data_IF_716551660990
#
_entry.id   IF_716551660990
#
_cell.length_a   1.000
_cell.length_b   1.000
_cell.length_c   1.000
_cell.angle_alpha   90.00
_cell.angle_beta   90.00
_cell.angle_gamma   90.00
#
_symmetry.space_group_name_H-M   'P 1'
#
loop_
_entity.id
_entity.type
_entity.pdbx_description
1 polymer ?
#
# COMPACT_ATOMS: atom_id res chain seq x y z
N UNK A 1 4.37 -8.76 -21.19
CA UNK A 1 2.81 -8.93 -20.69
C UNK A 1 2.99 -7.03 -20.09
N UNK A 2 1.56 -6.49 -19.64
CA UNK A 2 1.80 -5.03 -19.04
C UNK A 2 1.90 -5.84 -17.81
N UNK A 3 2.32 -4.26 -17.51
CA UNK A 3 2.36 -4.05 -16.06
C UNK A 3 1.37 -4.42 -15.11
N UNK A 4 -0.20 -4.34 -15.51
CA UNK A 4 -1.01 -4.67 -14.81
C UNK A 4 -1.41 -6.28 -14.35
N UNK A 5 -0.92 -6.87 -15.83
CA UNK A 5 -1.32 -8.26 -16.19
C UNK A 5 -0.33 -9.24 -15.00
N UNK A 6 1.41 -8.88 -15.01
CA UNK A 6 2.19 -9.25 -14.04
C UNK A 6 2.10 -9.31 -12.74
N UNK A 7 1.18 -7.70 -12.39
CA UNK A 7 1.41 -7.60 -10.94
C UNK A 7 0.22 -8.01 -10.42
N UNK A 8 -0.63 -7.97 -11.06
CA UNK A 8 -2.02 -9.28 -10.83
C UNK A 8 -1.74 -10.88 -10.57
N UNK A 9 -0.42 -11.58 -11.65
CA UNK A 9 -0.34 -12.51 -11.42
C UNK A 9 0.62 -13.04 -10.09
N UNK A 10 1.52 -12.16 -10.34
CA UNK A 10 2.19 -11.97 -8.87
C UNK A 10 1.41 -12.35 -7.85
N UNK A 11 0.88 -11.14 -7.05
CA UNK A 11 -0.14 -11.33 -6.21
C UNK A 11 -0.90 -12.20 -6.16
N UNK A 12 -1.78 -12.92 -7.25
CA UNK A 12 -2.57 -13.89 -7.15
C UNK A 12 -1.42 -15.29 -6.76
N UNK A 13 -0.42 -15.51 -7.40
CA UNK A 13 0.16 -16.37 -6.78
C UNK A 13 1.09 -16.99 -5.92
N UNK A 14 1.04 -15.61 -4.71
CA UNK A 14 1.74 -15.49 -3.18
C UNK A 14 0.52 -15.45 -2.52
N UNK A 15 -1.15 -15.15 -2.70
CA UNK A 15 -1.89 -14.94 -2.00
C UNK A 15 -1.97 -15.65 -0.44
N UNK A 16 -2.18 -16.71 -0.64
CA UNK A 16 -2.29 -17.98 0.21
C UNK A 16 -1.05 -17.49 1.10
N UNK A 17 0.08 -17.13 0.86
CA UNK A 17 1.15 -16.53 2.02
C UNK A 17 2.05 -15.56 2.16
N UNK A 18 0.54 -14.61 1.48
CA UNK A 18 1.33 -13.00 1.50
C UNK A 18 1.49 -12.73 2.76
N UNK A 19 0.67 -12.63 3.42
CA UNK A 19 0.46 -12.23 5.08
C UNK A 19 2.09 -12.77 5.67
N UNK A 20 1.94 -14.03 5.87
CA UNK A 20 2.90 -14.95 6.51
C UNK A 20 4.56 -13.98 5.83
N UNK A 21 4.65 -13.60 4.50
CA UNK A 21 5.81 -13.28 4.13
C UNK A 21 5.81 -11.87 4.37
N UNK A 22 5.06 -10.71 4.25
CA UNK A 22 4.97 -9.88 4.66
C UNK A 22 5.43 -9.46 6.32
N UNK A 23 4.72 -10.37 6.68
CA UNK A 23 5.07 -10.28 8.65
C UNK A 23 6.20 -10.55 8.85
N UNK A 24 6.62 -11.73 8.42
CA UNK A 24 8.03 -12.51 8.64
C UNK A 24 9.67 -12.02 8.18
N UNK A 25 9.30 -10.85 7.10
CA UNK A 25 10.36 -10.34 5.85
C UNK A 25 10.12 -9.32 6.57
N UNK A 26 9.40 -8.33 7.24
CA UNK A 26 9.74 -7.11 8.06
C UNK A 26 9.54 -7.64 9.14
N UNK A 27 10.17 -8.94 10.23
CA UNK A 27 10.19 -8.85 11.52
C UNK A 27 8.76 -8.48 12.21
N UNK A 28 7.94 -8.52 11.87
CA UNK A 28 6.55 -7.68 12.17
C UNK A 28 6.43 -6.09 12.16
N UNK A 29 7.50 -5.37 12.17
CA UNK A 29 7.64 -3.98 12.21
C UNK A 29 6.60 -3.57 11.10
N UNK A 30 6.04 -4.42 10.10
CA UNK A 30 5.14 -3.54 9.41
C UNK A 30 3.58 -2.96 10.23
N UNK A 31 3.21 -4.10 11.26
CA UNK A 31 2.69 -3.69 12.15
C UNK A 31 2.26 -2.51 12.58
N UNK A 32 3.67 -1.66 13.22
CA UNK A 32 4.29 -0.62 13.45
C UNK A 32 4.20 0.53 12.47
N UNK A 33 4.32 0.19 10.88
CA UNK A 33 3.84 1.04 10.30
C UNK A 33 2.83 1.47 10.26
N UNK A 34 1.83 0.39 10.12
CA UNK A 34 0.37 0.95 9.59
C UNK A 34 0.02 1.28 10.85
N UNK A 35 0.07 0.73 11.96
CA UNK A 35 -0.35 1.55 13.14
C UNK A 35 0.18 3.36 13.17
N UNK A 36 1.05 4.21 13.13
CA UNK A 36 2.01 4.83 12.84
C UNK A 36 1.56 5.70 11.71
N UNK A 37 0.84 4.97 10.73
CA UNK A 37 0.54 5.57 9.36
C UNK A 37 -1.01 6.38 10.05
N UNK A 38 -1.54 5.14 10.40
CA UNK A 38 -3.24 5.61 10.53
C UNK A 38 -3.04 6.77 11.83
N UNK A 39 -2.11 6.84 12.96
CA UNK A 39 -2.08 7.44 13.97
C UNK A 39 -1.93 9.11 13.31
N UNK A 40 -1.05 8.42 12.48
CA UNK A 40 -0.68 10.65 11.42
C UNK A 40 -1.23 10.71 10.77
N UNK A 41 -2.59 10.43 10.30
CA UNK A 41 -3.95 10.31 9.33
C UNK A 41 -4.74 10.89 10.21
N UNK A 42 -4.63 10.65 11.30
CA UNK A 42 -6.18 11.05 12.30
C UNK A 42 -7.31 10.55 12.34
N UNK A 43 -7.10 9.11 11.74
CA UNK A 43 -8.64 8.15 11.67
C UNK A 43 -9.30 8.54 12.67
N UNK A 44 -10.57 8.39 13.09
CA UNK A 44 -11.61 7.96 13.72
C UNK A 44 -12.80 7.44 13.52
N UNK A 45 -13.95 7.55 14.38
CA UNK A 45 -15.25 6.38 14.04
C UNK A 45 -16.12 7.21 13.11
N UNK A 46 -15.54 8.50 12.57
CA UNK A 46 -16.36 9.17 12.28
C UNK A 46 -15.24 9.19 10.62
N UNK A 47 -14.66 8.57 10.37
CA UNK A 47 -13.80 8.30 9.09
C UNK A 47 -14.47 7.30 8.09
N UNK A 48 -14.92 7.57 6.71
CA UNK A 48 -15.34 6.57 5.65
C UNK A 48 -14.05 6.59 4.94
N UNK A 49 -13.52 5.02 5.04
CA UNK A 49 -12.21 4.78 4.78
C UNK A 49 -12.13 3.94 3.38
N UNK A 50 -11.66 4.37 2.08
CA UNK A 50 -11.32 3.42 1.18
C UNK A 50 -9.88 3.14 1.25
N UNK A 51 -9.66 2.02 1.80
CA UNK A 51 -8.13 0.98 1.24
C UNK A 51 -7.85 0.51 0.11
N UNK A 52 -6.91 1.06 -0.68
CA UNK A 52 -6.91 0.93 -1.86
C UNK A 52 -5.50 0.29 -2.54
N UNK A 53 -5.59 -0.90 -3.23
CA UNK A 53 -4.87 -1.83 -3.14
C UNK A 53 -4.49 -2.93 -1.77
N UNK A 54 -5.46 -2.70 -1.24
CA UNK A 54 -5.65 -3.30 0.06
C UNK A 54 -5.16 -4.59 0.84
N UNK A 55 -5.14 -5.57 -0.65
CA UNK A 55 -4.56 -6.60 -0.23
C UNK A 55 -5.53 -7.53 0.51
N UNK A 56 -5.16 -8.63 1.07
CA UNK A 56 -5.43 -9.20 2.83
C UNK A 56 -6.14 -8.85 3.64
N UNK A 57 -6.16 -6.84 3.56
CA UNK A 57 -6.71 -6.39 4.45
C UNK A 57 -5.82 -5.82 5.98
N UNK A 58 -4.99 -5.94 5.69
CA UNK A 58 -4.29 -5.71 6.79
C UNK A 58 -4.16 -4.04 7.61
N UNK A 59 -4.07 -3.62 6.77
CA UNK A 59 -4.67 -1.87 6.66
C UNK A 59 -5.70 -1.54 7.24
N UNK A 60 -6.69 -2.46 6.50
CA UNK A 60 -8.41 -1.60 7.27
C UNK A 60 -8.29 -2.16 8.17
N UNK A 61 -7.94 -3.90 8.61
CA UNK A 61 -7.92 -4.50 10.21
C UNK A 61 -7.53 -3.50 10.76
N UNK A 62 -6.05 -2.90 10.91
CA UNK A 62 -5.52 -2.23 11.84
C UNK A 62 -6.38 -0.56 11.83
N UNK A 63 -7.14 -0.16 10.61
CA UNK A 63 -8.05 1.05 10.65
C UNK A 63 -9.33 0.83 11.60
N UNK A 64 -9.75 -0.33 11.56
CA UNK A 64 -10.87 -0.83 12.40
C UNK A 64 -10.43 -1.21 13.92
N UNK A 65 -9.32 -1.01 14.01
CA UNK A 65 -8.24 -1.24 15.74
C UNK A 65 -8.26 0.25 15.97
N UNK A 66 -8.72 0.93 15.60
CA UNK A 66 -8.86 2.95 15.94
C UNK A 66 -10.08 3.36 15.59
N UNK A 67 -11.06 2.28 15.52
CA UNK A 67 -12.47 3.12 15.50
C UNK A 67 -13.19 3.04 13.89
N UNK A 68 -12.52 2.98 13.07
CA UNK A 68 -13.13 3.18 11.70
C UNK A 68 -13.91 2.31 11.31
N UNK A 69 -15.61 2.07 11.24
CA UNK A 69 -16.60 1.78 11.11
C UNK A 69 -16.74 1.40 9.76
N UNK A 70 -16.75 2.62 8.96
CA UNK A 70 -17.11 2.59 7.74
C UNK A 70 -15.88 2.25 7.16
N UNK A 71 -15.57 0.60 6.23
CA UNK A 71 -14.42 0.82 5.65
C UNK A 71 -14.59 0.01 4.53
N UNK A 72 -14.11 0.10 2.64
CA UNK A 72 -14.07 -0.35 2.03
C UNK A 72 -13.01 -0.72 1.21
N UNK A 73 -13.00 -1.78 1.12
CA UNK A 73 -11.24 -2.25 0.51
C UNK A 73 -11.69 -2.53 -0.75
N UNK A 74 -10.46 -1.93 -1.71
CA UNK A 74 -10.48 -2.19 -2.94
C UNK A 74 -8.78 -2.97 -3.26
N UNK A 75 -8.67 -3.87 -4.46
CA UNK A 75 -7.99 -4.54 -4.75
C UNK A 75 -7.79 -5.08 -5.97
N UNK A 76 -6.91 -5.24 -6.85
CA UNK A 76 -7.27 -5.59 -8.19
C UNK A 76 -6.76 -7.63 -8.23
N UNK A 77 -6.66 -7.95 -7.09
CA UNK A 77 -6.58 -9.44 -7.29
C UNK A 77 -7.60 -10.08 -6.47
N UNK A 78 -8.48 -10.58 -7.06
CA UNK A 78 -9.87 -11.42 -6.05
C UNK A 78 -9.00 -12.38 -5.27
N UNK A 79 -8.07 -12.99 -5.62
CA UNK A 79 -7.48 -14.33 -4.83
C UNK A 79 -7.46 -13.46 -3.09
N UNK A 80 -6.53 -11.78 -3.09
CA UNK A 80 -6.38 -11.24 -2.13
C UNK A 80 -7.70 -10.79 -1.34
N UNK A 81 -8.09 -10.63 -2.37
CA UNK A 81 -9.73 -9.94 -1.67
C UNK A 81 -10.92 -11.15 -1.03
N UNK A 82 -10.69 -12.35 -1.48
CA UNK A 82 -11.09 -13.80 -0.97
C UNK A 82 -10.24 -14.00 0.09
N UNK A 83 -8.94 -13.77 0.63
CA UNK A 83 -8.43 -13.78 1.87
C UNK A 83 -8.68 -13.02 2.54
N UNK A 84 -8.87 -11.75 2.29
CA UNK A 84 -9.29 -10.40 3.45
C UNK A 84 -10.50 -10.99 3.66
N UNK A 85 -11.67 -11.51 3.09
CA UNK A 85 -12.96 -11.96 3.59
C UNK A 85 -12.80 -13.17 4.54
N UNK A 86 -11.81 -14.34 4.71
CA UNK A 86 -11.58 -15.03 5.52
C UNK A 86 -11.27 -14.70 6.77
N UNK A 87 -10.26 -13.81 6.61
CA UNK A 87 -9.76 -13.47 7.75
C UNK A 87 -10.76 -12.32 8.98
N UNK A 88 -11.88 -12.16 7.88
CA UNK A 88 -12.86 -11.12 9.12
C UNK A 88 -14.65 -10.89 8.71
N UNK A 89 -14.78 -11.24 9.20
CA UNK A 89 -16.36 -11.48 8.63
C UNK A 89 -17.13 -10.20 8.03
N UNK A 90 -16.61 -8.80 8.61
CA UNK A 90 -17.32 -7.68 8.72
C UNK A 90 -16.87 -6.93 6.83
N UNK A 91 -15.82 -7.75 6.12
CA UNK A 91 -15.63 -7.03 5.18
C UNK A 91 -16.04 -8.26 4.06
N UNK A 92 -17.51 -8.90 4.17
CA UNK A 92 -17.88 -9.30 4.02
C UNK A 92 -19.02 -7.98 2.89
N UNK A 93 -19.19 -8.10 1.62
CA UNK A 93 -20.24 -6.83 1.40
C UNK A 93 -19.15 -5.47 1.26
N UNK A 94 -18.23 -5.28 1.73
CA UNK A 94 -17.45 -3.90 1.50
C UNK A 94 -16.01 -4.24 0.44
N UNK A 95 -16.05 -5.34 -0.29
CA UNK A 95 -15.00 -5.68 -0.86
C UNK A 95 -14.94 -5.39 -2.43
N UNK A 96 -14.07 -4.65 -3.26
CA UNK A 96 -14.35 -4.19 -4.66
C UNK A 96 -13.32 -4.59 -5.04
N UNK A 97 -13.05 -5.27 -6.53
CA UNK A 97 -12.35 -5.62 -7.44
C UNK A 97 -12.29 -4.94 -8.47
N UNK A 98 -11.22 -4.02 -8.29
CA UNK A 98 -10.46 -2.69 -9.30
C UNK A 98 -9.31 -2.21 -9.14
N UNK A 99 -8.74 -1.06 -10.04
CA UNK A 99 -7.50 -0.66 -10.10
C UNK A 99 -7.17 0.65 -9.12
N UNK A 100 -6.58 1.01 -8.84
CA UNK A 100 -6.48 2.10 -8.33
C UNK A 100 -7.06 3.49 -9.41
N UNK A 101 -6.63 3.40 -10.57
CA UNK A 101 -6.63 4.03 -11.89
C UNK A 101 -8.20 4.31 -12.37
N UNK A 102 -9.14 3.49 -11.83
CA UNK A 102 -10.42 3.31 -11.77
C UNK A 102 -11.35 2.81 -10.42
N UNK A 103 -11.65 3.92 -9.37
CA UNK A 103 -12.29 4.11 -8.72
C UNK A 103 -13.66 3.69 -8.63
N UNK A 104 -14.63 2.80 -8.44
CA UNK A 104 -15.95 2.86 -8.81
C UNK A 104 -16.80 3.25 -7.48
N UNK A 105 -16.66 4.65 -7.60
CA UNK A 105 -17.63 5.18 -6.74
C UNK A 105 -18.10 6.68 -6.80
N UNK A 106 -18.55 7.34 -6.39
CA UNK A 106 -19.29 8.17 -6.85
C UNK A 106 -18.02 9.42 -6.53
N UNK A 107 -17.92 10.75 -6.67
CA UNK A 107 -17.22 11.63 -6.18
C UNK A 107 -17.28 12.26 -4.63
N UNK A 108 -16.65 12.88 -3.96
CA UNK A 108 -16.44 13.07 -2.84
C UNK A 108 -17.32 12.49 -1.73
N UNK A 109 -17.40 10.95 -1.82
CA UNK A 109 -17.76 9.85 -1.17
C UNK A 109 -17.24 9.23 0.05
N UNK A 110 -15.54 9.33 0.32
CA UNK A 110 -14.71 9.21 1.52
C UNK A 110 -14.44 10.48 2.28
N UNK A 111 -14.05 10.41 3.23
CA UNK A 111 -12.74 11.31 4.12
C UNK A 111 -11.39 10.95 4.07
N UNK A 112 -11.46 9.52 3.72
CA UNK A 112 -9.69 9.19 3.93
C UNK A 112 -9.58 8.06 2.73
N UNK A 113 -8.59 8.09 2.37
CA UNK A 113 -7.87 6.85 1.57
C UNK A 113 -6.55 6.64 1.98
N UNK A 114 -6.73 5.27 1.98
CA UNK A 114 -5.26 4.69 2.55
C UNK A 114 -4.84 3.93 1.59
N UNK A 115 -3.42 3.39 1.06
CA UNK A 115 -2.44 2.59 0.40
C UNK A 115 -1.59 2.25 1.12
N UNK A 116 -1.12 0.98 0.99
CA UNK A 116 0.01 0.47 1.68
C UNK A 116 0.84 -0.46 0.91
N UNK A 117 1.81 -0.45 0.72
CA UNK A 117 2.76 -1.02 -0.07
C UNK A 117 2.25 -1.05 -1.55
N UNK A 118 1.59 -0.42 -2.03
CA UNK A 118 0.66 -0.23 -3.55
C UNK A 118 1.16 0.36 -4.72
N UNK A 119 1.32 1.89 -4.36
CA UNK A 119 1.33 2.74 -5.61
C UNK A 119 2.48 2.09 -6.03
N UNK A 120 3.40 2.03 -5.42
CA UNK A 120 4.64 1.26 -6.70
C UNK A 120 3.84 0.35 -7.75
N UNK A 121 2.87 -0.14 -7.75
CA UNK A 121 2.25 -1.26 -8.44
C UNK A 121 1.17 -0.68 -9.43
N UNK A 122 0.99 0.67 -9.11
CA UNK A 122 0.08 0.98 -10.11
C UNK A 122 0.59 1.29 -11.76
N UNK A 123 -0.16 1.01 -12.73
CA UNK A 123 0.56 1.18 -14.22
C UNK A 123 0.64 2.78 -14.56
N UNK A 124 -0.66 3.12 -13.56
CA UNK A 124 -0.48 5.01 -14.02
C UNK A 124 -0.54 5.64 -12.92
N UNK A 125 0.23 5.89 -12.16
CA UNK A 125 0.15 6.60 -10.48
C UNK A 125 -0.49 7.81 -11.05
N UNK A 126 -0.54 9.06 -11.48
CA UNK A 126 -0.59 10.29 -11.84
C UNK A 126 -2.71 9.79 -11.65
N UNK A 127 -2.64 8.97 -12.51
CA UNK A 127 -4.25 8.75 -12.80
C UNK A 127 -4.78 8.02 -11.94
N UNK A 128 -4.13 7.17 -10.98
CA UNK A 128 -4.34 6.68 -9.83
C UNK A 128 -4.84 7.67 -8.64
N UNK A 129 -3.88 8.91 -8.47
CA UNK A 129 -4.28 9.73 -7.79
C UNK A 129 -5.01 10.89 -8.00
N UNK A 130 -5.29 10.62 -9.17
CA UNK A 130 -6.94 11.66 -10.01
C UNK A 130 -8.09 10.69 -9.50
N UNK A 131 -7.86 9.68 -9.50
CA UNK A 131 -9.30 9.14 -8.93
C UNK A 131 -9.32 8.81 -7.22
N UNK A 132 -8.10 9.12 -7.36
CA UNK A 132 -8.53 9.35 -5.28
C UNK A 132 -9.03 11.15 -4.94
N UNK A 133 -8.53 11.73 -6.16
CA UNK A 133 -8.89 13.40 -5.56
C UNK A 133 -10.42 13.27 -5.70
N UNK A 134 -10.88 12.85 -7.19
CA UNK A 134 -12.30 12.51 -7.21
C UNK A 134 -13.32 11.93 -6.32
N UNK A 135 -13.06 11.00 -5.52
CA UNK A 135 -13.79 10.15 -4.62
C UNK A 135 -13.34 10.57 -3.29
N UNK A 136 -12.26 11.41 -2.89
CA UNK A 136 -12.21 12.06 -1.72
C UNK A 136 -13.09 13.39 -1.58
N UNK A 137 -14.12 13.38 -0.47
CA UNK A 137 -14.46 14.94 0.51
C UNK A 137 -13.41 16.03 0.12
N UNK A 138 -14.27 16.81 0.01
CA UNK A 138 -13.28 18.08 0.34
C UNK A 138 -12.60 18.36 2.06
N UNK A 139 -11.47 18.73 1.99
CA UNK A 139 -11.15 18.27 2.86
C UNK A 139 -10.22 16.84 3.92
N UNK A 140 -10.78 15.94 2.61
CA UNK A 140 -10.21 14.56 3.07
C UNK A 140 -8.79 14.54 3.00
N UNK A 141 -8.17 12.86 3.10
CA UNK A 141 -6.95 12.74 3.24
C UNK A 141 -6.65 11.76 2.60
N UNK A 142 -5.57 11.49 1.82
CA UNK A 142 -4.76 10.39 1.26
C UNK A 142 -3.51 10.20 2.45
N UNK A 143 -3.66 9.17 2.66
CA UNK A 143 -2.27 8.08 3.22
C UNK A 143 -1.70 7.34 2.69
N UNK A 144 -0.32 7.54 2.04
CA UNK A 144 0.65 6.54 1.48
C UNK A 144 1.73 6.14 2.52
N UNK A 145 1.55 4.70 2.76
CA UNK A 145 3.03 4.31 3.22
C UNK A 145 3.27 3.08 2.30
N UNK A 146 4.61 3.47 1.85
CA UNK A 146 5.46 3.21 0.64
C UNK A 146 6.50 2.63 1.22
N UNK A 147 7.12 1.55 0.82
CA UNK A 147 9.28 1.83 0.66
C UNK A 147 9.75 2.86 0.02
N UNK A 148 10.56 2.68 0.71
CA UNK A 148 11.61 3.58 -0.13
C UNK A 148 13.43 3.38 0.22
N UNK A 149 14.15 4.06 -0.46
CA UNK A 149 15.63 3.28 -0.07
C UNK A 149 16.38 4.79 1.27
N UNK A 150 16.42 4.01 1.83
CA UNK A 150 17.57 4.63 3.16
C UNK A 150 18.81 5.79 2.28
N UNK A 151 18.83 6.82 2.75
CA UNK A 151 19.40 8.03 2.76
C UNK A 151 20.95 8.17 2.76
N UNK A 152 21.16 7.36 4.73
CA UNK A 152 22.17 6.64 5.01
C UNK A 152 22.97 5.90 3.96
N UNK A 153 24.11 6.12 3.76
CA UNK A 153 24.95 5.28 2.59
C UNK A 153 25.17 3.77 3.91
N UNK A 154 25.14 3.77 5.12
CA UNK A 154 25.52 2.39 6.10
C UNK A 154 23.95 1.55 5.97
N UNK A 155 23.27 2.60 6.26
CA UNK A 155 21.84 1.76 6.58
C UNK A 155 21.34 1.45 4.85
N UNK A 156 21.79 2.06 3.88
CA UNK A 156 21.56 1.53 2.66
C UNK A 156 22.12 0.33 1.98
N UNK A 157 23.13 0.42 2.27
CA UNK A 157 24.36 -0.72 2.33
C UNK A 157 23.75 -1.94 3.06
N UNK A 158 23.06 -1.80 4.13
CA UNK A 158 22.59 -3.19 4.98
C UNK A 158 21.51 -3.80 4.20
N UNK A 159 20.49 -2.68 3.94
CA UNK A 159 19.14 -2.99 3.25
C UNK A 159 19.03 -3.37 2.08
N UNK A 160 20.28 -3.49 0.76
CA UNK A 160 20.69 -3.70 -0.44
C UNK A 160 21.44 -5.29 -0.20
N UNK A 161 22.22 -5.78 1.28
CA UNK A 161 22.66 -7.02 1.08
C UNK A 161 21.45 -7.60 1.69
N UNK A 162 20.58 -7.39 2.49
CA UNK A 162 19.54 -7.98 3.00
C UNK A 162 18.34 -8.05 1.57
N UNK A 163 18.32 -7.32 0.50
CA UNK A 163 17.60 -6.93 -0.45
C UNK A 163 18.04 -7.95 -1.47
N UNK A 164 19.56 -8.13 -1.46
CA UNK A 164 20.32 -9.05 -2.54
C UNK A 164 20.46 -10.39 -2.45
N UNK A 165 20.40 -10.53 -1.04
CA UNK A 165 21.05 -11.86 -0.37
C UNK A 165 20.18 -12.58 0.18
N UNK A 166 19.77 -11.78 0.88
CA UNK A 166 18.73 -12.98 2.39
C UNK A 166 17.50 -12.53 1.77
N UNK A 167 16.66 -11.88 0.85
CA UNK A 167 15.41 -11.78 0.49
C UNK A 167 15.43 -13.19 -0.32
N UNK A 168 15.77 -13.33 -1.09
CA UNK A 168 16.18 -14.46 -2.82
C UNK A 168 16.57 -16.14 -2.12
N UNK A 169 17.17 -15.77 -0.72
CA UNK A 169 17.41 -17.30 0.00
C UNK A 169 16.04 -17.64 0.90
N UNK A 170 15.16 -16.56 1.41
CA UNK A 170 14.14 -16.72 2.06
C UNK A 170 13.40 -16.75 1.08
N UNK A 171 12.98 -16.66 -0.03
CA UNK A 171 12.34 -17.09 -0.99
C UNK A 171 12.48 -18.26 -1.83
N UNK A 172 13.15 -18.82 -1.84
CA UNK A 172 13.24 -20.35 -2.41
C UNK A 172 12.88 -20.97 -1.86
N UNK A 173 13.46 -21.17 -0.85
CA UNK A 173 12.69 -22.29 0.69
C UNK A 173 11.02 -21.97 0.72
N UNK A 174 10.57 -20.55 0.76
CA UNK A 174 9.10 -20.72 0.90
C UNK A 174 8.11 -20.82 -0.33
N UNK A 175 8.94 -20.32 -1.32
CA UNK A 175 7.77 -20.10 -2.59
C UNK A 175 9.14 -20.67 -3.38
N UNK A 176 8.44 -21.35 -4.42
CA UNK A 176 8.82 -21.67 -5.88
C UNK A 176 8.63 -20.42 -6.44
N UNK A 177 8.16 -19.50 -6.85
CA UNK A 177 8.05 -18.01 -7.74
C UNK A 177 9.17 -17.09 -7.06
N UNK A 178 10.20 -17.49 -8.04
CA UNK A 178 11.30 -16.58 -8.10
C UNK A 178 10.82 -14.97 -8.37
N UNK A 179 10.57 -15.15 -9.12
CA UNK A 179 9.92 -13.71 -10.33
C UNK A 179 9.07 -12.83 -8.68
N UNK A 180 8.25 -13.20 -7.87
CA UNK A 180 7.86 -12.37 -6.64
C UNK A 180 8.76 -11.85 -6.11
N UNK A 181 9.66 -12.76 -5.62
CA UNK A 181 11.06 -12.10 -4.85
C UNK A 181 11.95 -10.99 -4.80
N UNK A 182 12.35 -10.95 -6.49
CA UNK A 182 13.28 -10.38 -7.60
C UNK A 182 12.03 -9.06 -7.43
N UNK A 183 10.88 -8.95 -7.80
CA UNK A 183 9.97 -8.09 -8.11
C UNK A 183 10.04 -6.84 -6.95
N UNK A 184 10.54 -7.52 -5.63
CA UNK A 184 10.14 -6.55 -4.80
C UNK A 184 11.03 -5.24 -4.66
N UNK A 185 12.59 -6.07 -4.44
CA UNK A 185 13.62 -4.25 -4.69
C UNK A 185 13.81 -3.88 -6.24
N UNK A 186 13.15 -4.61 -7.20
CA UNK A 186 13.44 -3.68 -8.41
C UNK A 186 12.00 -3.12 -8.67
N UNK A 187 11.48 -3.56 -7.81
CA UNK A 187 10.15 -2.50 -8.04
C UNK A 187 10.58 -1.14 -7.19
N UNK A 188 10.79 -1.38 -6.09
CA UNK A 188 11.16 -0.17 -4.87
C UNK A 188 12.56 0.76 -5.52
N UNK A 189 13.12 -0.28 -5.84
CA UNK A 189 14.25 0.46 -6.39
C UNK A 189 14.01 2.26 -7.94
N UNK A 190 12.92 1.10 -8.53
CA UNK A 190 12.63 2.24 -9.81
C UNK A 190 11.45 2.83 -9.23
N UNK A 191 10.97 2.60 -8.53
CA UNK A 191 10.12 3.57 -7.42
C UNK A 191 10.77 4.85 -7.15
N UNK A 192 11.67 4.58 -6.02
CA UNK A 192 12.10 5.41 -5.30
C UNK A 192 13.05 6.52 -5.95
N UNK A 193 13.15 5.82 -7.30
CA UNK A 193 14.87 6.46 -8.35
C UNK A 193 14.03 7.42 -8.92
N UNK A 194 12.66 7.21 -9.67
CA UNK A 194 12.02 7.53 -10.70
C UNK A 194 10.65 8.77 -10.55
N UNK A 195 10.09 8.19 -8.95
CA UNK A 195 9.10 8.67 -8.81
C UNK A 195 9.10 9.98 -7.39
N UNK A 196 8.65 10.74 -7.41
CA UNK A 196 8.49 12.38 -6.75
C UNK A 196 7.14 12.14 -6.55
N UNK A 197 6.49 11.42 -5.25
CA UNK A 197 5.21 11.33 -4.92
C UNK A 197 4.63 12.71 -4.21
N UNK A 198 5.96 13.36 -3.81
CA UNK A 198 4.89 14.97 -3.74
C UNK A 198 4.61 15.42 -4.82
N UNK A 199 5.62 15.75 -5.87
CA UNK A 199 5.19 16.61 -6.70
C UNK A 199 4.14 16.07 -7.35
N UNK A 200 3.98 14.78 -7.78
CA UNK A 200 2.85 14.26 -8.45
C UNK A 200 1.76 14.97 -7.75
N UNK A 201 1.22 14.26 -6.45
CA UNK A 201 -0.08 14.52 -5.49
C UNK A 201 0.12 16.03 -5.89
N UNK A 202 1.24 16.97 -5.53
CA UNK A 202 0.74 18.42 -5.93
C UNK A 202 0.06 18.72 -7.22
N UNK A 203 0.77 18.18 -8.20
CA UNK A 203 0.38 18.46 -9.50
C UNK A 203 -1.38 17.58 -9.80
N UNK A 204 -1.55 16.79 -9.01
CA UNK A 204 -3.23 16.56 -9.31
C UNK A 204 -4.29 17.66 -8.45
N UNK A 205 -3.40 18.41 -7.69
CA UNK A 205 -4.53 18.99 -6.62
C UNK A 205 -4.39 19.10 -4.88
N UNK A 206 -3.17 18.12 -4.72
CA UNK A 206 -3.24 17.62 -3.53
C UNK A 206 -2.05 19.02 -2.55
N UNK A 207 -3.30 19.14 -1.36
CA UNK A 207 -2.23 20.56 -0.70
C UNK A 207 -1.82 20.06 1.11
N UNK A 208 -1.47 20.80 1.65
CA UNK A 208 -0.51 20.12 2.93
C UNK A 208 -0.06 19.05 2.88
N UNK A 209 0.64 18.41 1.69
CA UNK A 209 1.46 17.71 1.59
C UNK A 209 2.55 17.15 2.68
N UNK A 210 2.95 16.36 3.63
CA UNK A 210 3.37 15.97 4.78
C UNK A 210 4.04 14.63 4.47
N UNK A 211 5.41 14.56 4.72
CA UNK A 211 6.10 13.27 4.32
C UNK A 211 6.89 12.58 6.03
N UNK A 212 6.79 11.74 6.31
CA UNK A 212 7.47 10.83 7.83
C UNK A 212 8.55 9.80 7.27
N UNK A 213 9.58 9.76 7.83
CA UNK A 213 10.39 9.05 7.39
C UNK A 213 9.97 8.03 8.91
N UNK A 214 10.49 6.72 8.40
CA UNK A 214 10.19 5.94 9.23
C UNK A 214 11.38 4.77 9.35
N UNK A 215 11.77 4.28 9.98
CA UNK A 215 13.00 3.01 10.08
C UNK A 215 13.94 3.13 9.64
N UNK A 216 14.63 4.49 9.87
CA UNK A 216 15.69 4.93 9.30
C UNK A 216 15.65 4.75 7.45
N UNK A 217 14.31 5.51 7.08
CA UNK A 217 14.48 6.07 5.90
C UNK A 217 14.03 4.94 5.22
N UNK A 218 13.86 3.65 5.53
CA UNK A 218 13.15 2.41 5.18
C UNK A 218 11.85 2.29 3.92
N UNK A 219 10.95 3.17 4.75
CA UNK A 219 9.31 3.35 4.65
C UNK A 219 9.47 4.86 4.87
N UNK A 220 8.36 5.47 4.40
CA UNK A 220 7.63 6.65 4.37
C UNK A 220 6.33 6.64 4.43
N UNK A 221 5.90 7.41 4.92
CA UNK A 221 4.16 7.68 5.32
C UNK A 221 4.01 8.98 4.54
N UNK A 222 3.42 9.10 3.41
CA UNK A 222 2.89 10.53 3.09
C UNK A 222 1.54 10.83 3.15
N UNK A 223 0.85 11.92 3.55
CA UNK A 223 -0.10 12.25 3.81
C UNK A 223 -0.33 13.65 3.22
N UNK A 224 -1.31 13.93 2.57
CA UNK A 224 -1.77 14.85 1.56
C UNK A 224 -3.20 15.54 1.83
N UNK A 225 -3.68 16.34 1.71
CA UNK A 225 -5.28 16.61 2.23
C UNK A 225 -6.09 17.66 0.58
N UNK A 226 -7.13 17.04 0.18
CA UNK A 226 -7.66 17.55 -0.84
C UNK A 226 -8.42 19.03 -0.79
#
# INVERSE_FOLDING_TARGET
>A
MDKKTQVKRIFDSISHKYDFLNHFLSAGVDFYWRKKALKLSQVDSNTSLLDVACGTGDFSISAKKFGVNKIIGLDLSKNMLSNFNEKVNWSKGNLVQSVAEFIPFKNNSFTNITVAFGVRNFYDIKKGFQSFYNVLRDNGKVTILEFRLPESGIIKSIYLFYFDKILPLIGKIISKDKEAYNYLPESVNEFDSKIDLLKLLSEVGFNNITKHSLTFGIVQVVIAKK
#
